data_IF_052474667695
#
_entry.id   IF_052474667695
#
_cell.length_a   1.000
_cell.length_b   1.000
_cell.length_c   1.000
_cell.angle_alpha   90.00
_cell.angle_beta   90.00
_cell.angle_gamma   90.00
#
_symmetry.space_group_name_H-M   'P 1'
#
loop_
_entity.id
_entity.type
_entity.pdbx_description
1 polymer ?
#
# COMPACT_ATOMS: atom_id res chain seq x y z
N UNK A 1 -27.80 -5.01 9.24
CA UNK A 1 -26.58 -3.72 7.98
C UNK A 1 -26.09 -4.97 7.34
N UNK A 2 -25.58 -4.70 6.56
CA UNK A 2 -24.56 -5.83 5.61
C UNK A 2 -23.16 -5.65 6.62
N UNK A 3 -22.18 -6.31 6.22
CA UNK A 3 -20.86 -6.73 6.68
C UNK A 3 -20.14 -5.84 5.77
N UNK A 4 -20.35 -5.33 5.32
CA UNK A 4 -19.29 -4.46 3.81
C UNK A 4 -19.85 -2.55 4.40
N UNK A 5 -21.09 -2.37 5.12
CA UNK A 5 -21.55 -1.33 5.27
C UNK A 5 -21.17 -1.26 6.92
N UNK A 6 -21.23 -2.39 7.84
CA UNK A 6 -20.83 -2.16 8.78
C UNK A 6 -18.80 -1.70 9.42
N UNK A 7 -18.34 -2.40 8.08
CA UNK A 7 -16.42 -2.03 8.29
C UNK A 7 -16.37 -1.08 7.53
N UNK A 8 -17.02 0.11 6.80
CA UNK A 8 -17.10 1.15 6.33
C UNK A 8 -17.43 2.33 7.79
N UNK A 9 -18.88 1.86 8.43
CA UNK A 9 -18.71 2.87 9.30
C UNK A 9 -17.85 2.77 10.32
N UNK A 10 -17.39 1.18 10.93
CA UNK A 10 -16.41 1.05 11.90
C UNK A 10 -15.29 2.00 11.48
N UNK A 11 -14.50 2.36 10.49
CA UNK A 11 -13.80 2.85 10.18
C UNK A 11 -13.51 4.50 10.08
N UNK A 12 -15.00 5.00 9.89
CA UNK A 12 -15.97 6.33 9.95
C UNK A 12 -15.45 6.92 11.39
N UNK A 13 -16.13 5.88 12.10
CA UNK A 13 -16.81 6.33 13.66
C UNK A 13 -16.28 5.52 15.01
N UNK A 14 -15.34 4.96 14.29
CA UNK A 14 -14.07 3.93 15.33
C UNK A 14 -15.04 2.87 16.14
N UNK A 15 -14.24 2.39 16.87
CA UNK A 15 -14.83 1.17 17.72
C UNK A 15 -16.21 1.00 18.90
N UNK A 16 -16.00 2.19 18.76
CA UNK A 16 -17.34 2.40 20.18
C UNK A 16 -18.51 2.65 19.27
N UNK A 17 -19.47 1.53 18.77
CA UNK A 17 -20.78 1.63 18.45
C UNK A 17 -22.20 2.53 18.93
N UNK A 18 -22.07 2.80 20.44
CA UNK A 18 -22.80 4.01 20.53
C UNK A 18 -22.34 5.62 20.26
N UNK A 19 -21.43 5.39 19.82
CA UNK A 19 -21.35 6.92 19.46
C UNK A 19 -21.50 7.02 17.99
N UNK A 20 -21.79 5.64 17.35
CA UNK A 20 -22.26 5.83 16.13
C UNK A 20 -23.18 6.76 15.61
N UNK A 21 -24.13 7.62 14.76
CA UNK A 21 -24.91 8.27 14.73
C UNK A 21 -26.27 8.02 14.80
N UNK A 22 -27.08 8.37 15.32
CA UNK A 22 -28.67 7.56 15.36
C UNK A 22 -29.24 6.67 14.94
N UNK A 23 -28.85 7.08 13.42
CA UNK A 23 -29.87 6.49 12.46
C UNK A 23 -28.97 5.03 11.90
N UNK A 24 -27.82 5.00 12.02
CA UNK A 24 -26.64 3.15 12.11
C UNK A 24 -26.71 2.93 13.85
N UNK A 25 -26.32 3.44 14.55
CA UNK A 25 -26.34 2.79 15.82
C UNK A 25 -26.89 1.40 16.04
N UNK A 26 -28.29 1.44 15.98
CA UNK A 26 -29.24 0.24 16.20
C UNK A 26 -29.43 -0.65 15.50
N UNK A 27 -29.02 -0.73 14.00
CA UNK A 27 -28.50 -1.53 12.78
C UNK A 27 -27.17 -2.41 13.06
N UNK A 28 -26.10 -1.15 13.60
CA UNK A 28 -24.69 -1.60 14.17
C UNK A 28 -25.01 -2.96 15.44
N UNK A 29 -25.74 -2.48 16.34
CA UNK A 29 -25.59 -3.24 17.34
C UNK A 29 -26.75 -4.26 17.03
N UNK A 30 -27.21 -4.48 16.19
CA UNK A 30 -28.03 -5.83 15.75
C UNK A 30 -27.50 -6.69 15.06
N UNK A 31 -26.10 -5.72 14.25
CA UNK A 31 -25.29 -6.59 13.54
C UNK A 31 -24.17 -7.53 14.46
N UNK A 32 -23.79 -6.30 15.34
CA UNK A 32 -23.12 -7.31 16.27
C UNK A 32 -23.42 -8.26 17.23
N UNK A 33 -24.68 -8.61 17.78
CA UNK A 33 -25.16 -9.57 18.09
C UNK A 33 -25.05 -10.65 17.62
N UNK A 34 -25.84 -10.48 15.92
CA UNK A 34 -25.88 -12.02 14.77
C UNK A 34 -24.88 -11.74 14.54
N UNK A 35 -23.31 -11.53 14.58
CA UNK A 35 -22.32 -11.61 14.14
C UNK A 35 -20.53 -11.62 15.03
N UNK A 36 -20.19 -12.94 15.01
CA UNK A 36 -18.66 -12.97 15.81
C UNK A 36 -17.70 -12.36 15.16
N UNK A 37 -18.12 -12.53 14.04
CA UNK A 37 -16.63 -11.64 13.16
C UNK A 37 -16.45 -10.01 13.01
N UNK A 38 -18.20 -9.40 13.61
CA UNK A 38 -18.26 -8.32 13.82
C UNK A 38 -17.41 -8.03 14.74
N UNK A 39 -18.03 -8.56 15.65
CA UNK A 39 -17.31 -8.36 17.20
C UNK A 39 -15.98 -8.57 16.90
N UNK A 40 -15.23 -9.63 16.53
CA UNK A 40 -13.52 -9.60 16.61
C UNK A 40 -13.18 -8.35 15.91
N UNK A 41 -14.10 -8.06 14.56
CA UNK A 41 -13.47 -6.46 13.92
C UNK A 41 -13.50 -5.45 14.86
N UNK A 42 -14.67 -5.17 16.13
CA UNK A 42 -14.70 -4.22 16.86
C UNK A 42 -13.71 -4.37 17.93
N UNK A 43 -13.56 -5.59 18.42
CA UNK A 43 -11.99 -5.79 19.40
C UNK A 43 -10.88 -5.59 18.74
N UNK A 44 -11.01 -5.83 17.54
CA UNK A 44 -9.19 -5.47 17.01
C UNK A 44 -9.32 -3.63 16.99
N UNK A 45 -10.02 -3.55 16.45
CA UNK A 45 -10.08 -1.65 16.42
C UNK A 45 -10.13 -0.81 17.53
N UNK A 46 -11.04 -1.45 18.37
CA UNK A 46 -10.75 -0.99 20.29
C UNK A 46 -9.30 -0.88 20.78
N UNK A 47 -8.65 -2.03 20.22
CA UNK A 47 -6.90 -2.43 20.78
C UNK A 47 -6.48 -1.42 19.89
N UNK A 48 -6.24 -1.07 18.47
CA UNK A 48 -5.94 -0.31 17.84
C UNK A 48 -5.69 1.22 18.21
N UNK A 49 -6.97 1.74 18.55
CA UNK A 49 -7.20 3.09 19.25
C UNK A 49 -7.00 2.89 20.55
N UNK A 50 -6.90 2.06 21.38
CA UNK A 50 -5.94 2.35 22.89
C UNK A 50 -4.76 2.05 22.56
N UNK A 51 -3.93 1.42 21.72
CA UNK A 51 -2.37 1.68 21.50
C UNK A 51 -2.27 3.23 20.29
N UNK A 52 -3.08 3.54 19.78
CA UNK A 52 -2.86 5.03 19.91
C UNK A 52 -2.94 5.88 20.45
N UNK A 53 -3.98 5.82 21.26
CA UNK A 53 -4.33 6.67 22.56
C UNK A 53 -3.19 6.83 23.61
N UNK A 54 -2.29 5.49 23.90
CA UNK A 54 -1.30 5.61 24.79
C UNK A 54 0.15 5.98 23.88
N UNK A 55 -0.25 6.66 22.61
CA UNK A 55 1.34 7.12 21.90
C UNK A 55 1.50 8.54 22.60
N UNK A 56 2.25 8.98 22.91
CA UNK A 56 2.99 10.18 22.99
C UNK A 56 3.01 10.73 21.90
N UNK A 57 2.18 12.12 22.03
CA UNK A 57 2.38 13.52 21.06
C UNK A 57 3.83 13.28 21.01
N UNK A 58 4.22 13.38 20.17
CA UNK A 58 5.78 14.04 20.22
C UNK A 58 5.82 15.09 19.13
N UNK A 59 6.04 16.48 19.94
CA UNK A 59 6.15 17.22 19.09
C UNK A 59 7.56 16.88 17.43
N UNK A 60 7.22 17.61 16.63
CA UNK A 60 8.08 17.27 15.48
C UNK A 60 9.28 17.98 15.77
N UNK A 61 10.09 17.27 16.01
CA UNK A 61 11.76 17.78 16.22
C UNK A 61 12.01 19.27 15.09
N UNK A 62 12.31 20.60 15.61
CA UNK A 62 13.61 21.57 14.67
C UNK A 62 13.91 20.45 13.00
N UNK A 63 13.71 20.84 12.16
CA UNK A 63 14.42 20.53 10.63
C UNK A 63 13.27 19.19 10.33
N UNK A 64 12.13 18.66 11.10
CA UNK A 64 11.75 17.25 10.33
C UNK A 64 11.50 17.27 9.18
N UNK A 65 11.17 18.47 8.68
CA UNK A 65 10.55 18.19 7.29
C UNK A 65 11.93 18.56 6.51
N UNK A 66 12.98 18.85 6.93
CA UNK A 66 14.00 18.84 6.20
C UNK A 66 15.06 17.63 5.83
N UNK A 67 14.57 17.02 6.81
CA UNK A 67 15.03 15.36 6.90
C UNK A 67 14.17 14.55 6.12
N UNK A 68 12.96 14.79 6.35
CA UNK A 68 12.08 13.96 5.00
C UNK A 68 12.40 14.12 3.39
N UNK A 69 12.25 15.41 3.25
CA UNK A 69 12.70 16.18 1.93
C UNK A 69 14.20 15.65 1.64
N UNK A 70 15.02 15.99 2.22
CA UNK A 70 16.88 14.87 2.19
C UNK A 70 16.37 13.92 2.07
N UNK A 71 16.15 12.81 2.78
CA UNK A 71 15.64 11.79 3.07
C UNK A 71 15.39 10.76 1.25
N UNK A 72 13.97 11.55 1.37
CA UNK A 72 13.12 10.87 -0.16
C UNK A 72 13.98 11.24 -1.69
N UNK A 73 14.91 12.47 -1.25
CA UNK A 73 15.45 13.02 -2.21
C UNK A 73 17.15 11.77 -2.48
N UNK A 74 17.57 11.36 -1.66
CA UNK A 74 17.99 10.23 -1.28
C UNK A 74 17.76 8.60 -1.55
N UNK A 75 16.70 8.41 -1.60
CA UNK A 75 15.53 7.49 -1.47
C UNK A 75 15.77 7.14 -4.01
N UNK A 76 15.78 8.31 -3.95
CA UNK A 76 15.78 7.90 -5.70
C UNK A 76 17.12 7.76 -6.53
N UNK A 77 18.02 7.72 -5.55
CA UNK A 77 19.30 7.52 -6.10
C UNK A 77 19.34 5.74 -5.26
N UNK A 78 18.66 4.92 -6.26
CA UNK A 78 18.86 3.72 -5.68
C UNK A 78 20.42 2.94 -6.48
N UNK A 79 21.52 3.19 -6.21
CA UNK A 79 22.42 2.67 -7.29
C UNK A 79 21.51 2.12 -8.29
N UNK A 80 22.03 2.74 -9.38
CA UNK A 80 21.85 1.32 -10.77
C UNK A 80 22.34 0.60 -10.65
N UNK A 81 21.52 -0.94 -10.42
CA UNK A 81 21.56 -2.26 -10.38
C UNK A 81 22.15 -2.03 -11.50
N UNK A 82 23.24 -2.51 -12.20
CA UNK A 82 23.62 -2.52 -13.73
C UNK A 82 23.46 -4.12 -13.42
N UNK A 83 21.94 -4.42 -13.82
CA UNK A 83 21.59 -5.97 -14.29
C UNK A 83 22.75 -6.35 -15.09
N UNK A 84 23.03 -6.36 -15.85
CA UNK A 84 24.42 -6.58 -16.26
C UNK A 84 25.75 -7.33 -15.56
N UNK A 85 25.88 -6.42 -14.13
CA UNK A 85 27.07 -6.43 -13.44
C UNK A 85 26.14 -7.67 -12.58
N UNK A 86 24.91 -7.85 -12.11
CA UNK A 86 24.04 -8.98 -11.46
C UNK A 86 24.07 -10.25 -11.67
N UNK A 87 24.09 -10.19 -13.54
CA UNK A 87 23.79 -11.37 -14.00
C UNK A 87 25.11 -12.25 -14.11
N UNK A 88 25.96 -11.05 -14.66
CA UNK A 88 27.51 -11.50 -15.08
C UNK A 88 28.05 -12.23 -13.15
N UNK A 89 27.59 -11.79 -12.77
CA UNK A 89 28.28 -12.73 -10.67
C UNK A 89 27.96 -13.84 -10.39
N UNK A 90 26.22 -13.41 -10.77
CA UNK A 90 25.36 -14.35 -10.87
C UNK A 90 25.69 -16.12 -12.10
N UNK A 91 26.06 -15.82 -13.13
CA UNK A 91 26.55 -16.56 -13.99
C UNK A 91 27.69 -16.90 -13.60
N UNK A 92 28.63 -16.15 -12.99
CA UNK A 92 30.17 -16.72 -12.70
C UNK A 92 29.97 -17.49 -11.35
N UNK A 93 29.48 -17.02 -10.48
CA UNK A 93 29.05 -18.42 -9.73
C UNK A 93 28.22 -19.47 -9.72
N UNK A 94 27.14 -19.51 -10.60
CA UNK A 94 27.15 -20.74 -10.93
C UNK A 94 27.83 -21.53 -11.96
N UNK A 95 28.59 -22.28 -11.82
CA UNK A 95 29.53 -23.14 -12.93
C UNK A 95 28.74 -23.46 -13.91
N UNK A 96 28.03 -23.71 -14.82
CA UNK A 96 26.88 -23.78 -15.64
C UNK A 96 27.82 -24.66 -16.68
N UNK A 97 27.04 -26.41 -16.43
CA UNK A 97 27.17 -27.50 -17.48
C UNK A 97 26.75 -26.76 -18.77
N UNK A 98 27.59 -27.09 -19.86
CA UNK A 98 26.69 -27.16 -21.46
C UNK A 98 25.30 -26.78 -21.47
N UNK A 99 25.17 -27.91 -20.89
CA UNK A 99 23.47 -28.02 -21.22
C UNK A 99 22.27 -26.84 -20.64
N UNK A 100 23.24 -26.43 -19.57
CA UNK A 100 22.18 -25.11 -18.45
C UNK A 100 22.09 -23.85 -19.43
N UNK A 101 23.15 -23.55 -20.70
CA UNK A 101 23.13 -22.32 -21.32
C UNK A 101 21.83 -22.87 -22.62
N UNK A 102 21.73 -23.89 -23.00
CA UNK A 102 20.39 -24.20 -23.66
C UNK A 102 18.88 -23.47 -23.07
N UNK A 103 19.05 -23.71 -21.86
CA UNK A 103 17.53 -23.40 -20.98
C UNK A 103 17.52 -21.91 -20.54
N UNK A 104 18.48 -21.37 -20.36
CA UNK A 104 19.23 -19.93 -20.31
C UNK A 104 18.32 -19.13 -21.22
N UNK A 105 18.68 -19.22 -22.67
CA UNK A 105 18.81 -18.85 -23.91
C UNK A 105 17.06 -18.75 -24.49
N UNK A 106 16.50 -20.07 -24.04
CA UNK A 106 15.18 -20.48 -24.68
C UNK A 106 14.40 -19.51 -23.48
N UNK A 107 14.66 -18.95 -21.86
CA UNK A 107 14.09 -18.18 -21.43
C UNK A 107 14.21 -17.15 -21.80
N UNK A 108 15.47 -16.43 -22.08
CA UNK A 108 15.74 -15.17 -22.77
C UNK A 108 14.25 -14.66 -24.16
N UNK A 109 14.51 -15.93 -24.74
CA UNK A 109 13.70 -15.74 -25.94
C UNK A 109 12.51 -15.65 -25.79
N UNK A 110 12.10 -16.56 -24.80
CA UNK A 110 10.41 -16.41 -23.92
C UNK A 110 10.19 -15.20 -23.92
N UNK A 111 11.19 -14.58 -23.21
CA UNK A 111 11.34 -13.24 -22.10
C UNK A 111 10.42 -12.28 -23.17
N UNK A 112 11.89 -12.35 -24.01
CA UNK A 112 11.69 -11.16 -25.12
C UNK A 112 10.43 -11.36 -25.98
N UNK A 113 9.87 -12.08 -26.30
CA UNK A 113 8.56 -12.77 -27.26
C UNK A 113 7.66 -12.11 -26.39
N UNK A 114 7.54 -11.93 -24.84
CA UNK A 114 6.31 -11.28 -24.50
C UNK A 114 6.74 -10.30 -23.98
N UNK A 115 7.41 -9.59 -23.93
CA UNK A 115 7.98 -8.13 -23.75
C UNK A 115 7.97 -7.24 -25.57
N UNK A 116 8.01 -7.86 -26.44
CA UNK A 116 7.57 -7.73 -27.47
C UNK A 116 6.33 -7.70 -27.91
N UNK A 117 5.21 -8.56 -27.77
CA UNK A 117 4.08 -8.47 -27.59
C UNK A 117 3.37 -8.00 -27.14
N UNK A 118 3.17 -6.19 -26.90
CA UNK A 118 1.74 -5.75 -26.50
C UNK A 118 0.74 -5.77 -26.93
N UNK A 119 0.07 -7.14 -26.06
CA UNK A 119 -1.36 -7.61 -26.67
C UNK A 119 -1.96 -6.16 -25.94
N UNK A 120 -2.44 -5.68 -27.30
CA UNK A 120 -3.22 -4.29 -27.12
C UNK A 120 -3.74 -3.46 -25.97
N UNK A 121 -2.82 -2.76 -25.26
CA UNK A 121 -3.57 -1.90 -24.61
C UNK A 121 -4.49 -0.87 -25.05
N UNK A 122 -5.45 -0.66 -25.04
CA UNK A 122 -6.50 -0.09 -25.07
C UNK A 122 -5.88 1.34 -24.46
N UNK A 123 -6.45 2.28 -25.07
CA UNK A 123 -5.88 3.92 -24.96
C UNK A 123 -7.01 4.30 -23.74
N UNK A 124 -7.18 4.14 -22.51
CA UNK A 124 -8.20 4.07 -21.37
C UNK A 124 -7.04 4.87 -20.21
N UNK A 125 -6.92 5.96 -20.16
CA UNK A 125 -6.08 6.46 -18.56
C UNK A 125 -5.05 6.24 -18.06
N UNK A 126 -4.10 6.73 -18.78
CA UNK A 126 -2.84 7.29 -17.83
C UNK A 126 -3.21 8.22 -17.13
N UNK A 127 -3.74 8.02 -15.69
CA UNK A 127 -4.07 8.66 -14.58
C UNK A 127 -2.76 9.00 -14.12
N UNK A 128 -2.32 9.89 -14.97
CA UNK A 128 -0.79 10.23 -14.26
C UNK A 128 -1.29 11.42 -12.70
N UNK A 129 -1.58 10.21 -11.84
CA UNK A 129 -1.44 10.58 -10.15
C UNK A 129 -0.50 12.52 -10.35
N UNK A 130 -0.80 13.44 -10.64
CA UNK A 130 -0.37 14.43 -10.20
C UNK A 130 -0.33 14.61 -9.27
N UNK A 131 1.06 14.49 -8.18
CA UNK A 131 1.64 14.32 -7.21
C UNK A 131 1.71 16.14 -6.59
N UNK A 132 2.01 17.07 -7.88
CA UNK A 132 1.45 18.40 -7.53
C UNK A 132 -0.33 18.91 -6.66
N UNK A 133 -0.87 18.16 -7.25
CA UNK A 133 -2.54 18.37 -6.87
C UNK A 133 -2.94 17.79 -5.17
N UNK A 134 -2.03 16.77 -4.96
CA UNK A 134 -2.06 16.62 -3.57
C UNK A 134 -1.30 17.18 -2.59
N UNK A 135 -0.54 18.07 -2.94
CA UNK A 135 0.45 18.83 -1.91
C UNK A 135 -0.17 20.57 -2.10
N UNK A 136 -0.95 20.99 -3.05
CA UNK A 136 -1.74 22.20 -3.31
C UNK A 136 -3.54 22.22 -2.81
N UNK A 137 -3.79 20.70 -2.12
CA UNK A 137 -5.31 21.15 -1.75
C UNK A 137 -5.37 22.02 -0.42
N UNK A 138 -5.33 23.23 -0.83
CA UNK A 138 -5.66 24.49 -0.11
C UNK A 138 -6.88 24.75 0.23
N UNK A 139 -8.08 24.11 1.06
CA UNK A 139 -9.04 24.27 1.78
C UNK A 139 -9.42 25.66 1.34
N UNK A 140 -9.82 26.37 0.45
CA UNK A 140 -11.21 27.55 0.86
C UNK A 140 -12.07 27.23 1.48
N UNK A 141 -12.22 27.17 2.99
CA UNK A 141 -13.51 27.31 4.06
C UNK A 141 -14.52 28.51 3.79
N UNK A 142 -15.70 28.12 3.64
CA UNK A 142 -16.59 29.23 3.28
C UNK A 142 -16.83 29.82 4.65
#
# INVERSE_FOLDING_TARGET
MDTKQFKENLLLYGADVHRWPEEIRNAGLEALENSSELRFLVNEEARLERILKNRRYEEPSPHLEDRIISAALRLKKSPTLSLGTFLSELLAEFKLPKPAWVAISILMIGFAIGFLDPMDSTPGEQEQINLQAFLYYEEEIP
#
